data_IF_008089749253
#
_entry.id   IF_008089749253
#
_cell.length_a   1.000
_cell.length_b   1.000
_cell.length_c   1.000
_cell.angle_alpha   90.00
_cell.angle_beta   90.00
_cell.angle_gamma   90.00
#
_symmetry.space_group_name_H-M   'P 1'
#
loop_
_entity.id
_entity.type
_entity.pdbx_description
1 polymer ?
#
# COMPACT_ATOMS: atom_id res chain seq x y z
N UNK A 1 21.89 -51.43 19.94
CA UNK A 1 22.25 -50.42 20.15
C UNK A 1 21.58 -49.36 19.12
N UNK A 2 20.05 -48.59 19.68
CA UNK A 2 19.61 -48.04 18.84
C UNK A 2 20.08 -46.28 19.09
N UNK A 3 20.26 -45.98 17.75
CA UNK A 3 20.92 -44.33 17.91
C UNK A 3 19.49 -43.52 17.49
N UNK A 4 18.52 -43.30 18.39
CA UNK A 4 17.79 -42.12 18.46
C UNK A 4 17.86 -41.35 17.42
N UNK A 5 17.23 -40.61 15.83
CA UNK A 5 17.79 -39.46 15.27
C UNK A 5 16.55 -38.77 15.87
N UNK A 6 17.04 -37.89 16.54
CA UNK A 6 16.47 -36.18 16.84
C UNK A 6 15.74 -35.48 15.53
N UNK A 7 14.47 -35.81 15.11
CA UNK A 7 14.60 -34.69 14.19
C UNK A 7 14.00 -33.53 14.62
N UNK A 8 15.04 -32.64 14.46
CA UNK A 8 14.66 -31.19 14.87
C UNK A 8 13.45 -30.92 13.94
N UNK A 9 12.22 -30.39 14.46
CA UNK A 9 11.59 -29.35 13.56
C UNK A 9 12.26 -28.11 13.24
N UNK A 10 12.39 -27.36 12.00
CA UNK A 10 12.57 -26.62 11.13
C UNK A 10 11.48 -25.87 11.69
N UNK A 11 10.61 -25.06 12.63
CA UNK A 11 9.87 -24.10 13.13
C UNK A 11 10.14 -22.89 11.84
N UNK A 12 9.76 -22.80 10.62
CA UNK A 12 9.80 -21.44 9.69
C UNK A 12 9.59 -20.54 10.63
N UNK A 13 11.42 -19.96 10.66
CA UNK A 13 11.23 -18.63 10.67
C UNK A 13 10.73 -17.78 10.39
N UNK A 14 9.41 -16.93 10.78
CA UNK A 14 9.39 -15.88 9.89
C UNK A 14 10.49 -14.83 9.73
N UNK A 15 11.17 -14.70 8.43
CA UNK A 15 12.54 -13.95 8.71
C UNK A 15 11.70 -12.28 8.55
N UNK A 16 11.52 -11.37 9.60
CA UNK A 16 11.33 -10.08 9.75
C UNK A 16 12.37 -9.31 8.74
N UNK A 17 12.09 -8.49 8.46
CA UNK A 17 12.89 -7.95 7.04
C UNK A 17 13.00 -5.86 7.73
N UNK A 18 14.07 -5.98 8.44
CA UNK A 18 14.45 -4.77 9.25
C UNK A 18 14.37 -3.64 7.88
N UNK A 19 14.63 -4.31 6.80
CA UNK A 19 15.05 -3.45 5.70
C UNK A 19 13.73 -2.06 5.01
N UNK A 20 12.71 -3.25 5.03
CA UNK A 20 11.34 -3.04 4.89
C UNK A 20 10.59 -1.87 5.77
N UNK A 21 11.21 -2.07 6.97
CA UNK A 21 10.34 -1.05 7.69
C UNK A 21 11.52 -0.08 7.93
N UNK A 22 12.66 -0.31 7.55
CA UNK A 22 13.33 1.28 7.36
C UNK A 22 13.39 2.34 6.02
N UNK A 23 12.67 1.43 5.35
CA UNK A 23 12.15 2.34 3.61
C UNK A 23 11.04 2.81 4.07
N UNK A 24 9.82 2.17 5.03
CA UNK A 24 8.62 2.64 5.53
C UNK A 24 9.10 4.15 6.18
N UNK A 25 10.17 3.84 7.85
CA UNK A 25 10.31 5.12 8.30
C UNK A 25 10.91 6.33 7.28
N UNK A 26 11.60 5.97 6.51
CA UNK A 26 12.61 6.59 5.78
C UNK A 26 11.32 7.88 4.64
N UNK A 27 9.82 6.60 4.43
CA UNK A 27 8.91 7.25 3.78
C UNK A 27 8.06 7.97 4.77
N UNK A 28 8.43 7.97 5.60
CA UNK A 28 7.09 8.82 6.72
C UNK A 28 7.57 10.08 6.99
N UNK A 29 9.36 10.23 7.54
CA UNK A 29 10.16 11.24 7.55
C UNK A 29 9.91 11.76 6.73
N UNK A 30 10.20 11.51 5.25
CA UNK A 30 10.18 12.43 4.13
C UNK A 30 8.88 13.36 3.71
N UNK A 31 7.83 12.55 4.02
CA UNK A 31 6.27 13.16 4.12
C UNK A 31 6.05 14.36 5.08
N UNK A 32 6.11 13.72 6.17
CA UNK A 32 6.43 14.45 7.98
C UNK A 32 7.39 15.96 7.35
N UNK A 33 8.29 15.80 6.90
CA UNK A 33 9.62 17.17 6.91
C UNK A 33 8.85 17.74 5.84
N UNK A 34 8.07 17.35 4.33
CA UNK A 34 7.71 17.96 3.60
C UNK A 34 6.42 19.12 3.94
N UNK A 35 5.68 18.69 4.98
CA UNK A 35 4.43 19.26 5.21
C UNK A 35 5.23 20.30 6.59
N UNK A 36 5.88 19.96 6.94
CA UNK A 36 6.40 20.53 7.99
C UNK A 36 7.04 21.94 7.33
N UNK A 37 7.64 22.08 6.21
CA UNK A 37 8.86 22.87 4.97
C UNK A 37 9.13 22.14 4.04
N UNK A 38 8.10 22.79 2.74
CA UNK A 38 8.14 22.28 1.70
C UNK A 38 9.53 22.88 1.11
N UNK A 39 10.45 23.63 1.41
CA UNK A 39 11.64 24.16 1.11
C UNK A 39 12.61 22.87 1.36
N UNK A 40 12.87 22.17 2.43
CA UNK A 40 13.38 20.85 2.94
C UNK A 40 13.52 20.17 2.75
N UNK A 41 12.46 19.62 2.42
CA UNK A 41 12.48 18.35 1.14
C UNK A 41 11.14 18.31 -0.29
N UNK A 42 11.79 19.14 -1.35
CA UNK A 42 10.34 19.43 -1.57
C UNK A 42 9.88 18.20 -2.44
N UNK A 43 10.52 17.31 -2.70
CA UNK A 43 9.86 15.66 -3.35
C UNK A 43 9.25 15.15 -2.06
N UNK A 44 9.45 15.35 -0.83
CA UNK A 44 8.90 14.60 0.47
C UNK A 44 7.19 13.79 -0.24
N UNK A 45 6.58 14.42 -0.59
CA UNK A 45 5.41 13.43 -1.06
C UNK A 45 5.28 12.18 -1.92
N UNK A 46 6.71 12.46 -2.35
CA UNK A 46 7.18 11.20 -2.74
C UNK A 46 7.06 9.75 -2.16
N UNK A 47 7.64 10.01 -0.55
CA UNK A 47 7.36 9.17 0.39
C UNK A 47 6.45 8.31 0.60
N UNK A 48 4.77 8.93 -0.20
CA UNK A 48 3.60 8.29 -0.38
C UNK A 48 3.43 7.19 -1.45
N UNK A 49 4.30 7.51 -2.69
CA UNK A 49 4.74 6.39 -3.86
C UNK A 49 5.60 5.49 -3.62
N UNK A 50 6.63 5.62 -2.65
CA UNK A 50 7.36 4.69 -1.92
C UNK A 50 6.31 3.27 -0.93
N UNK A 51 5.71 4.41 -0.08
CA UNK A 51 4.44 3.30 0.51
C UNK A 51 3.90 2.65 -0.25
N UNK A 52 3.13 2.71 -0.89
CA UNK A 52 2.30 2.17 -2.03
C UNK A 52 3.29 0.94 -2.93
N UNK A 53 4.39 1.18 -3.14
CA UNK A 53 5.06 0.07 -3.83
C UNK A 53 5.59 -1.01 -2.35
N UNK A 54 5.59 -0.25 -0.93
CA UNK A 54 5.91 -1.20 -0.20
C UNK A 54 4.90 -1.97 0.29
N UNK A 55 3.47 -1.22 0.46
CA UNK A 55 2.37 -2.35 0.51
C UNK A 55 2.33 -3.26 0.04
N UNK A 56 2.44 -2.97 -1.99
CA UNK A 56 2.12 -3.98 -2.79
C UNK A 56 3.19 -5.15 -2.56
N UNK A 57 4.64 -4.81 -2.12
CA UNK A 57 5.07 -6.44 -1.29
C UNK A 57 4.88 -6.48 -0.16
N UNK A 58 4.93 -6.47 0.42
CA UNK A 58 4.29 -6.62 1.85
C UNK A 58 3.09 -7.69 1.69
N UNK A 59 1.94 -6.96 0.84
CA UNK A 59 0.67 -7.54 0.96
C UNK A 59 1.17 -9.57 -0.04
N UNK A 60 1.63 -9.05 -0.54
CA UNK A 60 1.89 -10.28 -1.89
C UNK A 60 2.69 -11.44 -1.40
N UNK A 61 3.69 -11.14 -0.30
CA UNK A 61 4.68 -11.54 0.38
C UNK A 61 3.43 -12.46 1.20
N UNK A 62 2.77 -11.56 2.38
CA UNK A 62 1.86 -12.48 3.32
C UNK A 62 0.46 -12.97 2.54
N UNK A 63 0.02 -13.08 1.05
CA UNK A 63 -0.45 -13.70 1.05
C UNK A 63 0.18 -15.09 0.29
N UNK A 64 1.40 -14.93 -0.55
CA UNK A 64 1.96 -15.87 -0.27
C UNK A 64 2.66 -17.03 0.52
N UNK A 65 2.52 -16.59 1.82
CA UNK A 65 3.48 -17.45 2.44
C UNK A 65 2.60 -18.86 3.16
N UNK A 66 1.54 -18.73 2.50
CA UNK A 66 1.11 -19.75 3.18
C UNK A 66 -0.06 -20.18 1.70
N UNK A 67 -0.08 -21.99 1.86
CA UNK A 67 -0.84 -22.89 0.84
C UNK A 67 -2.35 -21.97 0.79
N UNK A 68 -2.86 -21.59 0.08
CA UNK A 68 -4.56 -21.41 -0.27
C UNK A 68 -5.73 -22.63 -0.46
N UNK A 69 -5.52 -23.21 0.67
CA UNK A 69 -6.70 -24.27 0.47
C UNK A 69 -7.70 -24.22 0.16
N UNK A 70 -8.39 -23.36 0.74
CA UNK A 70 -9.95 -22.80 0.40
C UNK A 70 -10.20 -21.38 0.87
N UNK A 71 -10.97 -21.01 -0.49
CA UNK A 71 -11.31 -19.41 -0.92
C UNK A 71 -11.61 -18.67 0.44
N UNK A 72 -12.51 -19.29 1.46
CA UNK A 72 -13.24 -18.74 2.09
C UNK A 72 -12.46 -18.27 3.59
N UNK A 73 -12.03 -19.55 3.64
CA UNK A 73 -10.67 -19.11 4.75
C UNK A 73 -9.54 -18.38 4.43
N UNK A 74 -9.05 -18.77 3.43
CA UNK A 74 -7.75 -17.41 2.42
C UNK A 74 -8.58 -16.46 3.12
N UNK A 75 -9.96 -15.90 2.46
CA UNK A 75 -10.05 -14.22 2.49
C UNK A 75 -10.35 -14.19 4.08
N UNK A 76 -10.70 -14.70 4.90
CA UNK A 76 -11.44 -14.27 6.16
C UNK A 76 -10.01 -14.51 7.10
N UNK A 77 -8.83 -15.27 6.78
CA UNK A 77 -7.85 -14.83 7.10
C UNK A 77 -6.96 -13.92 7.10
N UNK A 78 -6.68 -13.42 6.07
CA UNK A 78 -6.48 -12.20 5.39
C UNK A 78 -7.03 -11.05 5.93
N UNK A 79 -8.33 -10.96 5.96
CA UNK A 79 -9.47 -9.18 6.36
C UNK A 79 -9.08 -9.55 7.47
N UNK A 80 -9.29 -10.69 8.45
CA UNK A 80 -8.53 -10.27 10.04
C UNK A 80 -7.82 -10.33 10.70
N UNK A 81 -6.61 -10.51 9.93
CA UNK A 81 -5.16 -10.13 10.28
C UNK A 81 -5.15 -8.67 9.90
N UNK A 82 -5.89 -7.84 8.90
CA UNK A 82 -5.64 -6.78 8.44
C UNK A 82 -6.29 -5.64 9.50
N UNK A 83 -7.69 -6.39 9.51
CA UNK A 83 -8.46 -6.00 10.45
C UNK A 83 -8.17 -5.12 11.89
N UNK A 84 -7.57 -6.48 12.45
CA UNK A 84 -6.72 -6.29 13.96
C UNK A 84 -5.70 -5.56 14.16
N UNK A 85 -4.84 -5.01 12.91
CA UNK A 85 -3.97 -4.69 12.86
C UNK A 85 -3.74 -3.30 12.54
N UNK A 86 -5.04 -2.97 11.68
CA UNK A 86 -5.20 -1.42 11.63
C UNK A 86 -6.14 -0.58 12.27
N UNK A 87 -7.95 -0.93 12.62
CA UNK A 87 -8.87 -0.37 12.53
C UNK A 87 -8.50 -0.56 14.24
N UNK A 88 -8.02 -0.95 15.41
CA UNK A 88 -8.05 -0.11 16.43
C UNK A 88 -6.70 0.92 16.20
N UNK A 89 -5.74 0.84 15.72
CA UNK A 89 -5.06 2.34 15.68
C UNK A 89 -5.99 3.38 14.89
N UNK A 90 -6.46 3.35 13.78
CA UNK A 90 -7.24 3.95 13.32
C UNK A 90 -8.00 4.56 13.71
N UNK A 91 -9.19 3.77 14.74
CA UNK A 91 -10.46 4.12 15.46
C UNK A 91 -9.56 5.17 16.63
N UNK A 92 -8.68 5.00 17.53
CA UNK A 92 -7.88 5.96 18.53
C UNK A 92 -8.05 7.21 17.80
N UNK A 93 -7.19 6.91 16.73
CA UNK A 93 -6.86 8.46 16.27
C UNK A 93 -7.76 9.08 15.65
N UNK A 94 -8.79 8.45 14.59
CA UNK A 94 -9.93 9.41 14.51
C UNK A 94 -10.98 9.74 15.84
N UNK A 95 -11.17 8.86 16.97
CA UNK A 95 -11.46 9.86 17.88
C UNK A 95 -10.83 10.86 18.41
N UNK A 96 -9.73 11.01 18.86
CA UNK A 96 -8.88 11.61 19.60
C UNK A 96 -8.18 12.91 18.32
N UNK A 97 -8.31 12.84 17.11
CA UNK A 97 -8.69 13.56 16.27
C UNK A 97 -9.69 14.58 16.50
N UNK A 98 -11.16 13.83 16.26
CA UNK A 98 -12.14 14.37 16.19
C UNK A 98 -12.78 15.28 17.13
N UNK A 99 -11.72 14.79 18.40
CA UNK A 99 -12.30 15.66 19.63
C UNK A 99 -11.15 17.31 19.72
N UNK A 100 -9.97 16.72 19.43
CA UNK A 100 -9.32 17.84 18.50
C UNK A 100 -9.60 19.41 17.68
N UNK A 101 -10.20 18.19 16.73
CA UNK A 101 -10.98 19.19 15.68
C UNK A 101 -11.96 20.00 16.28
N UNK A 102 -12.79 19.44 16.79
CA UNK A 102 -14.07 20.64 18.03
C UNK A 102 -13.78 20.52 18.87
N UNK A 103 -12.77 21.49 19.00
CA UNK A 103 -12.60 21.86 20.20
C UNK A 103 -11.59 23.26 19.93
N UNK A 104 -10.52 23.10 18.68
CA UNK A 104 -9.95 24.08 17.55
C UNK A 104 -10.54 24.35 17.07
N UNK A 105 -11.60 24.13 15.72
CA UNK A 105 -12.02 24.29 14.87
C UNK A 105 -13.10 24.96 14.71
N UNK A 106 -13.75 25.82 14.35
CA UNK A 106 -15.06 26.79 14.61
C UNK A 106 -16.09 25.92 13.87
N UNK A 107 -15.59 25.11 12.77
CA UNK A 107 -16.08 24.61 11.58
C UNK A 107 -16.12 23.03 11.27
N UNK A 108 -16.04 22.24 11.83
CA UNK A 108 -14.84 20.97 12.16
C UNK A 108 -15.82 20.06 11.10
N UNK A 109 -17.03 20.41 10.27
CA UNK A 109 -17.64 19.12 10.08
C UNK A 109 -17.44 18.96 8.52
N UNK A 110 -16.54 19.21 7.73
CA UNK A 110 -15.68 18.91 6.58
C UNK A 110 -14.74 17.68 7.45
N UNK A 111 -13.90 18.63 8.31
CA UNK A 111 -13.04 17.24 8.79
C UNK A 111 -13.78 15.94 9.76
N UNK A 112 -14.32 16.30 10.09
CA UNK A 112 -14.65 15.12 10.90
C UNK A 112 -15.78 13.94 9.83
N UNK A 113 -16.36 14.55 8.42
CA UNK A 113 -16.95 13.79 7.44
C UNK A 113 -15.71 12.80 6.15
N UNK A 114 -14.75 13.56 6.41
CA UNK A 114 -13.66 12.67 6.07
C UNK A 114 -12.77 11.24 7.17
N UNK A 115 -12.54 12.33 8.64
CA UNK A 115 -12.69 11.22 9.68
C UNK A 115 -13.59 9.71 9.65
N UNK A 116 -14.96 10.20 9.50
CA UNK A 116 -16.00 9.31 9.37
C UNK A 116 -15.66 8.28 8.27
N UNK A 117 -15.21 9.03 7.09
CA UNK A 117 -15.15 8.12 5.84
C UNK A 117 -14.24 6.88 5.91
N UNK A 118 -12.30 7.99 6.91
CA UNK A 118 -11.20 6.86 6.94
C UNK A 118 -11.72 5.86 7.76
N UNK A 119 -12.21 5.39 8.37
CA UNK A 119 -12.87 3.98 9.23
C UNK A 119 -13.65 3.22 7.89
N UNK A 120 -13.78 3.22 6.88
CA UNK A 120 -14.27 2.65 5.78
C UNK A 120 -13.97 2.34 4.97
N UNK A 121 -12.16 2.82 4.73
CA UNK A 121 -11.27 2.95 3.30
C UNK A 121 -12.49 4.27 2.53
N UNK A 122 -12.61 4.86 2.75
CA UNK A 122 -13.34 5.75 1.70
C UNK A 122 -12.76 7.09 1.56
N UNK A 123 -11.53 7.83 2.75
CA UNK A 123 -11.49 8.99 2.47
C UNK A 123 -10.98 9.63 1.70
N UNK A 124 -10.67 8.99 0.48
CA UNK A 124 -10.08 9.43 -0.74
C UNK A 124 -10.95 9.54 -1.47
N UNK A 125 -12.29 9.08 -1.63
CA UNK A 125 -13.40 8.95 -2.38
C UNK A 125 -14.25 10.77 -2.17
N UNK A 126 -14.19 10.94 -0.34
CA UNK A 126 -14.78 12.00 -0.09
C UNK A 126 -14.21 12.73 -0.24
N UNK A 127 -12.43 12.93 -0.40
CA UNK A 127 -11.92 14.43 -0.45
C UNK A 127 -12.06 14.41 -1.93
N UNK A 128 -12.11 13.65 -2.92
CA UNK A 128 -12.66 14.05 -4.30
C UNK A 128 -14.08 14.52 -4.90
N UNK A 129 -15.03 14.21 -4.25
CA UNK A 129 -16.34 14.68 -3.58
C UNK A 129 -16.25 16.14 -3.17
N UNK A 130 -15.25 16.50 -2.05
CA UNK A 130 -15.37 17.54 -1.76
C UNK A 130 -14.35 18.94 -2.73
N UNK A 131 -13.93 18.41 -3.05
CA UNK A 131 -12.89 19.07 -4.15
C UNK A 131 -13.33 19.56 -5.80
N UNK A 132 -14.57 19.14 -5.62
CA UNK A 132 -15.36 19.74 -6.99
C UNK A 132 -16.52 20.51 -6.14
N UNK A 133 -16.57 20.47 -5.16
CA UNK A 133 -17.42 21.61 -4.61
C UNK A 133 -17.08 22.93 -4.46
N UNK A 134 -17.72 24.16 -5.36
CA UNK A 134 -16.77 25.52 -5.16
C UNK A 134 -17.19 25.84 -3.96
N UNK A 135 -17.76 25.49 -3.11
CA UNK A 135 -18.23 25.95 -1.22
C UNK A 135 -17.04 25.46 -0.73
N UNK A 136 -16.52 24.07 -0.81
CA UNK A 136 -15.62 23.13 -0.18
C UNK A 136 -14.58 24.02 0.67
N UNK A 137 -14.21 24.20 1.42
CA UNK A 137 -12.79 24.49 2.50
C UNK A 137 -11.79 23.43 1.78
N UNK A 138 -10.71 23.93 1.82
CA UNK A 138 -9.42 23.58 1.06
C UNK A 138 -9.01 22.43 1.53
N UNK A 139 -8.78 21.56 0.71
CA UNK A 139 -8.22 20.06 1.67
C UNK A 139 -7.09 20.22 2.30
N UNK A 140 -6.43 21.91 2.04
CA UNK A 140 -4.96 22.20 3.21
C UNK A 140 -5.44 22.09 4.58
N UNK A 141 -6.41 22.57 4.61
CA UNK A 141 -8.08 23.07 6.02
C UNK A 141 -8.18 22.17 6.39
N UNK A 142 -8.19 20.32 6.11
CA UNK A 142 -8.86 19.28 6.44
C UNK A 142 -7.65 18.70 7.34
N UNK A 143 -8.63 18.28 8.46
CA UNK A 143 -7.33 17.78 9.67
C UNK A 143 -6.95 16.08 9.28
N UNK A 144 -8.42 15.34 8.16
CA UNK A 144 -7.98 14.06 8.07
C UNK A 144 -7.58 14.13 6.63
N UNK A 145 -7.19 14.61 5.84
CA UNK A 145 -6.24 14.98 4.27
C UNK A 145 -5.56 13.68 4.14
N UNK A 146 -4.35 13.72 5.23
CA UNK A 146 -3.52 12.50 5.09
C UNK A 146 -3.97 11.11 5.07
N UNK A 147 -5.09 10.94 5.24
CA UNK A 147 -5.87 9.45 5.54
C UNK A 147 -6.38 8.54 3.99
N UNK A 148 -5.96 9.54 2.98
CA UNK A 148 -6.42 9.47 1.77
C UNK A 148 -6.02 8.48 1.07
N UNK A 149 -4.21 7.85 1.66
CA UNK A 149 -3.62 7.27 1.17
C UNK A 149 -3.69 5.96 1.96
N UNK A 150 -4.67 5.75 2.72
CA UNK A 150 -4.97 4.63 3.67
C UNK A 150 -6.02 4.14 3.01
N UNK A 151 -7.07 4.55 2.78
CA UNK A 151 -8.21 4.48 1.69
C UNK A 151 -7.74 3.93 0.40
N UNK A 152 -7.17 4.38 -0.54
CA UNK A 152 -6.23 3.84 -1.45
C UNK A 152 -5.90 2.21 -1.20
N UNK A 153 -4.96 2.67 -0.60
CA UNK A 153 -4.23 1.10 0.19
C UNK A 153 -5.52 0.27 0.50
N UNK A 154 -6.39 0.60 1.30
CA UNK A 154 -7.72 -0.71 1.46
C UNK A 154 -8.22 -1.00 0.34
N UNK A 155 -8.58 0.16 -0.34
CA UNK A 155 -9.48 -0.32 -1.61
C UNK A 155 -8.39 -1.51 -2.63
N UNK A 156 -7.33 -1.17 -2.72
CA UNK A 156 -6.26 -2.38 -3.01
C UNK A 156 -6.59 -3.85 -2.40
N UNK A 157 -6.70 -3.91 -1.12
CA UNK A 157 -6.65 -4.61 -0.65
C UNK A 157 -7.92 -5.37 -0.30
N UNK A 158 -8.59 -5.00 -0.73
CA UNK A 158 -10.70 -6.03 -0.83
C UNK A 158 -10.35 -6.43 -1.94
N UNK A 159 -9.30 -5.53 -3.23
CA UNK A 159 -9.49 -6.40 -4.75
C UNK A 159 -8.28 -7.43 -4.97
N UNK A 160 -6.89 -6.99 -4.82
CA UNK A 160 -5.93 -7.89 -4.52
C UNK A 160 -6.06 -9.59 -4.29
N UNK A 161 -6.42 -9.85 -3.10
CA UNK A 161 -7.03 -11.27 -2.71
C UNK A 161 -7.71 -12.07 -3.63
N UNK A 162 -8.80 -11.48 -4.74
CA UNK A 162 -9.16 -12.08 -5.58
C UNK A 162 -8.34 -12.06 -6.89
N UNK A 163 -7.78 -11.01 -7.47
CA UNK A 163 -6.83 -11.32 -8.60
C UNK A 163 -5.86 -12.49 -8.15
N UNK A 164 -5.56 -12.41 -7.04
CA UNK A 164 -4.67 -14.12 -6.50
C UNK A 164 -5.26 -15.39 -6.64
N UNK A 165 -6.23 -15.33 -5.88
CA UNK A 165 -7.28 -16.44 -6.18
C UNK A 165 -7.55 -17.36 -7.35
N UNK A 166 -7.90 -15.63 -7.99
CA UNK A 166 -7.74 -16.17 -9.97
C UNK A 166 -6.81 -16.59 -10.90
N UNK A 167 -5.72 -15.64 -10.35
CA UNK A 167 -4.48 -16.50 -11.13
C UNK A 167 -4.49 -17.77 -10.80
N UNK A 168 -4.93 -18.58 -9.52
CA UNK A 168 -4.38 -19.99 -9.32
C UNK A 168 -2.80 -20.00 -8.31
N UNK A 169 -2.44 -18.94 -8.21
CA UNK A 169 -0.82 -18.51 -7.36
C UNK A 169 -1.54 -19.42 -5.83
N UNK A 170 -0.27 -20.17 -5.35
CA UNK A 170 -0.55 -20.88 -3.79
C UNK A 170 -1.31 -22.25 -4.35
N UNK A 171 -2.41 -22.56 -5.34
CA UNK A 171 -3.17 -23.50 -5.07
C UNK A 171 -2.01 -24.70 -6.21
N UNK A 172 -1.17 -24.80 -6.27
CA UNK A 172 -0.08 -25.50 -6.82
C UNK A 172 -0.11 -25.66 -8.88
N UNK A 173 -0.45 -24.50 -9.23
CA UNK A 173 -0.16 -24.19 -10.42
C UNK A 173 1.24 -23.50 -11.10
N UNK A 174 1.40 -24.12 -11.59
CA UNK A 174 2.94 -23.58 -12.33
C UNK A 174 2.55 -22.39 -12.85
N UNK A 175 1.55 -21.96 -13.60
CA UNK A 175 1.26 -21.14 -14.26
C UNK A 175 0.49 -19.38 -13.88
N UNK A 176 0.49 -19.72 -12.35
CA UNK A 176 -0.36 -19.06 -12.06
C UNK A 176 0.44 -17.81 -11.74
N UNK A 177 1.45 -17.77 -11.12
CA UNK A 177 2.50 -17.00 -10.77
C UNK A 177 2.39 -16.05 -12.23
N UNK A 178 2.20 -16.92 -13.84
CA UNK A 178 2.96 -16.41 -14.74
C UNK A 178 1.96 -15.55 -15.23
N UNK A 179 0.31 -15.69 -14.67
CA UNK A 179 -0.65 -15.45 -15.01
C UNK A 179 -1.08 -14.15 -14.01
N UNK A 180 -0.85 -14.44 -13.01
CA UNK A 180 -0.78 -13.03 -12.25
C UNK A 180 -0.23 -11.79 -12.53
N UNK A 181 1.56 -12.27 -12.34
CA UNK A 181 2.08 -11.39 -13.29
C UNK A 181 1.94 -10.63 -14.54
N UNK A 182 1.08 -11.14 -15.08
CA UNK A 182 0.69 -10.71 -16.82
C UNK A 182 -0.36 -9.33 -16.12
N UNK A 183 -1.47 -9.68 -15.69
CA UNK A 183 -2.54 -9.23 -14.90
C UNK A 183 -2.22 -7.87 -14.44
N UNK A 184 -1.19 -7.89 -13.48
CA UNK A 184 -0.98 -7.05 -12.62
C UNK A 184 -0.31 -6.00 -13.48
N UNK A 185 0.50 -6.47 -14.50
CA UNK A 185 1.27 -5.19 -15.45
C UNK A 185 0.62 -5.04 -16.39
N UNK A 186 -0.59 -5.68 -17.26
CA UNK A 186 -1.76 -4.99 -18.06
C UNK A 186 -2.57 -3.98 -16.90
N UNK A 187 -3.05 -4.46 -15.79
CA UNK A 187 -3.86 -3.21 -14.98
C UNK A 187 -2.83 -2.25 -14.37
N UNK A 188 -2.19 -2.44 -14.02
CA UNK A 188 -0.64 -1.40 -13.83
C UNK A 188 -0.10 -0.57 -14.95
N UNK A 189 -0.14 -1.07 -16.03
CA UNK A 189 0.44 -0.33 -17.01
C UNK A 189 -1.25 0.65 -17.30
N UNK A 190 -1.96 0.33 -17.35
CA UNK A 190 -3.55 0.85 -17.47
C UNK A 190 -3.79 2.11 -16.69
N UNK A 191 -3.43 1.65 -15.37
CA UNK A 191 -3.22 2.71 -14.23
C UNK A 191 -2.53 4.26 -14.41
N UNK A 192 -1.19 3.57 -15.08
CA UNK A 192 -0.03 3.98 -15.14
C UNK A 192 -0.33 5.48 -16.40
N UNK A 193 -1.27 4.91 -17.60
CA UNK A 193 -1.70 5.66 -18.57
C UNK A 193 -2.59 6.71 -18.15
N UNK A 194 -3.56 6.01 -16.95
CA UNK A 194 -4.63 6.34 -16.57
C UNK A 194 -4.39 8.06 -15.82
N UNK A 195 -3.45 7.91 -14.66
CA UNK A 195 -2.59 8.62 -13.99
C UNK A 195 -2.35 9.96 -14.77
N UNK A 196 -1.10 9.25 -15.85
CA UNK A 196 -0.54 10.55 -16.84
C UNK A 196 -1.38 11.30 -17.40
N UNK A 197 -2.56 10.47 -17.81
CA UNK A 197 -3.76 11.41 -18.30
C UNK A 197 -4.90 12.32 -17.81
N UNK A 198 -5.04 11.50 -16.63
CA UNK A 198 -5.57 12.39 -15.61
C UNK A 198 -4.96 13.49 -14.54
N UNK A 199 -3.89 13.39 -14.99
CA UNK A 199 -3.01 14.14 -14.15
C UNK A 199 -3.16 16.09 -15.05
N UNK A 200 -3.61 15.88 -16.04
CA UNK A 200 -3.39 17.41 -17.20
C UNK A 200 -5.11 17.87 -17.04
N UNK A 201 -6.06 16.73 -17.06
CA UNK A 201 -7.21 17.34 -17.14
C UNK A 201 -8.04 16.91 -15.59
N UNK A 202 -7.62 16.46 -14.70
CA UNK A 202 -8.24 16.09 -13.45
C UNK A 202 -7.21 15.82 -12.70
N UNK A 203 -6.56 16.93 -12.32
CA UNK A 203 -5.05 16.35 -11.03
C UNK A 203 -5.51 15.80 -9.77
N UNK A 204 -7.05 16.37 -9.31
CA UNK A 204 -7.40 15.55 -7.85
C UNK A 204 -7.98 14.19 -8.19
N UNK A 205 -8.73 14.14 -9.10
CA UNK A 205 -8.89 12.25 -9.37
C UNK A 205 -7.44 11.85 -9.40
N UNK A 206 -6.90 11.97 -10.13
CA UNK A 206 -5.33 11.17 -10.43
C UNK A 206 -4.75 11.33 -9.27
N UNK A 207 -5.02 12.25 -8.38
CA UNK A 207 -3.64 12.18 -7.28
C UNK A 207 -4.52 11.18 -5.95
N UNK A 208 -5.98 11.60 -5.97
CA UNK A 208 -6.44 10.58 -4.53
C UNK A 208 -7.14 9.13 -5.03
N UNK A 209 -7.32 9.17 -6.35
CA UNK A 209 -7.85 7.69 -6.74
C UNK A 209 -6.97 6.45 -6.90
N UNK A 210 -7.72 5.44 -6.38
CA UNK A 210 -6.98 3.91 -6.42
C UNK A 210 -6.67 3.41 -7.79
N UNK A 211 -7.64 3.60 -8.96
CA UNK A 211 -7.02 3.55 -9.56
C UNK A 211 -5.79 3.67 -11.07
N UNK A 212 -6.03 4.64 -10.10
CA UNK A 212 -4.71 6.02 -10.94
C UNK A 212 -3.54 5.79 -10.04
N UNK A 213 -3.77 5.50 -8.83
CA UNK A 213 -2.37 4.61 -8.19
C UNK A 213 -2.12 3.53 -7.89
N UNK A 214 -2.98 2.41 -8.36
CA UNK A 214 -2.97 1.08 -8.44
C UNK A 214 -1.57 0.58 -8.91
N UNK A 215 -0.79 1.43 -10.35
CA UNK A 215 0.24 0.97 -10.71
C UNK A 215 1.86 0.70 -9.80
N UNK A 216 1.87 1.88 -8.71
CA UNK A 216 2.73 2.16 -7.86
C UNK A 216 2.33 0.63 -6.73
N UNK A 217 1.51 -0.01 -6.21
CA UNK A 217 1.49 -1.37 -5.49
C UNK A 217 1.29 -2.77 -6.64
N UNK A 218 1.24 -2.33 -7.92
CA UNK A 218 1.51 -3.68 -8.86
C UNK A 218 2.90 -3.24 -9.18
N UNK A 219 3.47 -2.49 -9.17
CA UNK A 219 5.48 -2.08 -9.05
C UNK A 219 5.79 -3.55 -7.49
N UNK A 220 5.20 -2.99 -6.33
CA UNK A 220 6.27 -3.91 -5.13
C UNK A 220 5.17 -5.39 -5.29
N UNK A 221 4.44 -5.44 -6.20
CA UNK A 221 3.85 -7.03 -6.15
C UNK A 221 4.55 -7.55 -7.03
N UNK A 222 4.81 -6.83 -8.16
CA UNK A 222 6.13 -7.28 -9.37
C UNK A 222 7.37 -7.99 -8.77
N UNK A 223 8.01 -6.82 -8.03
CA UNK A 223 8.59 -7.16 -7.34
C UNK A 223 8.56 -8.39 -6.44
N UNK A 224 7.36 -8.25 -5.69
CA UNK A 224 7.97 -9.53 -4.61
C UNK A 224 7.75 -11.19 -5.68
N UNK A 225 6.91 -11.04 -6.62
CA UNK A 225 6.47 -11.78 -7.44
C UNK A 225 7.95 -12.38 -8.36
N UNK A 226 8.62 -11.73 -9.04
CA UNK A 226 10.31 -11.45 -9.31
C UNK A 226 10.95 -12.72 -8.29
N UNK A 227 10.99 -12.42 -6.84
CA UNK A 227 11.52 -13.38 -6.62
C UNK A 227 10.99 -14.55 -6.28
N UNK A 228 9.85 -15.07 -6.38
CA UNK A 228 8.91 -16.63 -6.30
C UNK A 228 9.36 -16.90 -7.14
N UNK A 229 9.52 -16.42 -8.78
CA UNK A 229 10.06 -17.14 -9.64
C UNK A 229 11.29 -17.74 -9.96
N UNK A 230 11.44 -18.86 -10.22
CA UNK A 230 13.09 -19.39 -10.07
C UNK A 230 13.72 -18.53 -11.56
N UNK A 231 12.86 -18.91 -12.10
CA UNK A 231 13.42 -18.54 -14.33
C UNK A 231 13.40 -17.06 -14.02
N UNK A 232 13.45 -16.16 -12.64
CA UNK A 232 13.37 -14.77 -13.09
C UNK A 232 14.75 -14.34 -12.09
N UNK A 233 14.19 -15.28 -10.76
CA UNK A 233 15.23 -15.07 -9.81
C UNK A 233 17.13 -15.14 -10.12
N UNK A 234 17.27 -15.61 -11.41
CA UNK A 234 18.46 -16.10 -11.79
C UNK A 234 19.08 -15.22 -13.12
N UNK A 235 17.86 -14.10 -13.40
CA UNK A 235 18.29 -13.14 -14.41
C UNK A 235 17.78 -11.95 -13.75
N UNK A 236 17.36 -11.38 -12.74
CA UNK A 236 17.39 -10.61 -11.73
C UNK A 236 18.49 -10.14 -10.98
N UNK A 237 19.15 -11.26 -10.10
CA UNK A 237 19.55 -10.78 -8.61
C UNK A 237 21.12 -10.54 -8.75
N UNK A 238 22.02 -11.28 -9.96
CA UNK A 238 22.75 -10.97 -10.14
C UNK A 238 23.22 -9.93 -11.36
N UNK A 239 21.94 -9.12 -11.53
CA UNK A 239 22.15 -7.90 -12.31
C UNK A 239 21.90 -6.24 -11.38
N UNK A 240 20.90 -6.60 -10.16
CA UNK A 240 20.75 -5.47 -9.59
C UNK A 240 21.16 -5.38 -8.19
N UNK A 241 22.52 -4.94 -8.26
CA UNK A 241 23.49 -4.19 -7.00
C UNK A 241 22.56 -3.50 -5.95
N UNK A 242 22.77 -3.19 -4.73
CA UNK A 242 21.86 -2.56 -3.40
C UNK A 242 21.39 -1.31 -4.19
N UNK A 243 21.15 -1.27 -5.71
CA UNK A 243 20.73 0.36 -6.08
C UNK A 243 19.36 1.04 -5.75
N UNK A 244 18.53 -0.34 -5.65
CA UNK A 244 17.42 0.30 -5.63
C UNK A 244 17.14 1.07 -4.06
N UNK A 245 17.14 0.84 -3.25
CA UNK A 245 17.41 2.11 -2.08
C UNK A 245 18.03 3.13 -2.32
N UNK A 246 19.38 3.04 -2.73
CA UNK A 246 20.35 4.31 -3.52
C UNK A 246 19.00 5.07 -4.41
N UNK A 247 18.55 4.33 -5.79
CA UNK A 247 17.76 5.06 -6.47
C UNK A 247 16.49 5.35 -5.83
N UNK A 248 15.73 4.82 -4.68
CA UNK A 248 14.49 5.22 -3.61
C UNK A 248 15.29 6.95 -3.08
N UNK A 249 16.52 6.92 -2.43
CA UNK A 249 17.63 7.93 -2.02
C UNK A 249 17.27 8.96 -2.68
N UNK A 250 18.03 9.11 -4.27
CA UNK A 250 18.50 9.75 -5.04
C UNK A 250 16.95 10.21 -5.20
N UNK A 251 15.86 9.51 -5.54
CA UNK A 251 14.57 10.18 -6.12
C UNK A 251 13.97 11.22 -4.90
N UNK A 252 14.08 10.77 -3.34
CA UNK A 252 14.47 11.22 -2.20
C UNK A 252 14.84 12.71 -1.92
N UNK A 253 15.96 12.88 -2.82
CA UNK A 253 16.87 14.25 -2.70
C UNK A 253 17.05 15.06 -3.78
N UNK A 254 15.90 14.63 -4.57
CA UNK A 254 16.13 15.41 -5.95
C UNK A 254 14.54 15.73 -6.11
#
# INVERSE_FOLDING_TARGET
MNVGETATSTKGKNHYRPEIDGLRALAVLAVIFNHMNKEFIPTGYLGVDIFFVISGYVITASLLSKPIVNFRSFLLDFYARRIRRLLPALVVFVLITALLTCLFNPLPGVSLKTGFASLFGASNLWLIKGSTDYFAVSTDLNTFTHTWSLGVEEQFYLIFPFLVWLSGVGRGHSAGVRWLTLILSAIGLASLIAFVVLSRSNPVVSYFSMPTRFWQMAVGCLVCLSRVNPTIQNRFYDRIPPLLPLFATVVLLF
#
